data_IF_218928063965
#
_entry.id   IF_218928063965
#
_cell.length_a   1.000
_cell.length_b   1.000
_cell.length_c   1.000
_cell.angle_alpha   90.00
_cell.angle_beta   90.00
_cell.angle_gamma   90.00
#
_symmetry.space_group_name_H-M   'P 1'
#
loop_
_entity.id
_entity.type
_entity.pdbx_description
1 polymer ?
#
# COMPACT_ATOMS: atom_id res chain seq x y z
N UNK A 1 -24.26 21.03 -12.74
CA UNK A 1 -23.68 20.15 -12.16
C UNK A 1 -23.87 18.70 -12.02
N UNK A 2 -23.33 18.48 -13.33
CA UNK A 2 -23.80 16.84 -13.93
C UNK A 2 -23.31 16.07 -13.80
N UNK A 3 -23.28 15.08 -12.78
CA UNK A 3 -22.31 14.21 -12.91
C UNK A 3 -22.55 13.32 -14.17
N UNK A 4 -21.34 13.14 -15.00
CA UNK A 4 -21.44 12.15 -16.28
C UNK A 4 -21.49 10.90 -15.84
N UNK A 5 -21.64 10.21 -16.67
CA UNK A 5 -21.61 8.77 -16.21
C UNK A 5 -19.71 8.09 -16.57
N UNK A 6 -19.42 7.47 -15.68
CA UNK A 6 -18.35 6.52 -16.57
C UNK A 6 -19.04 6.03 -17.45
N UNK A 7 -18.68 6.60 -18.70
CA UNK A 7 -19.19 5.62 -19.92
C UNK A 7 -18.09 4.41 -20.32
N UNK A 8 -18.77 3.34 -19.48
CA UNK A 8 -17.64 2.09 -19.95
C UNK A 8 -18.41 2.08 -21.12
N UNK A 9 -17.22 2.46 -22.03
CA UNK A 9 -16.95 2.13 -23.25
C UNK A 9 -17.14 0.58 -23.60
N UNK A 10 -18.16 0.48 -24.37
CA UNK A 10 -18.32 -1.30 -25.04
C UNK A 10 -17.26 -1.84 -25.74
N UNK A 11 -16.66 -2.48 -25.18
CA UNK A 11 -15.42 -2.88 -25.90
C UNK A 11 -16.51 -3.63 -27.02
N UNK A 12 -16.01 -3.54 -28.10
CA UNK A 12 -16.78 -4.69 -29.57
C UNK A 12 -16.48 -6.03 -28.79
N UNK A 13 -17.49 -6.88 -29.59
CA UNK A 13 -17.67 -8.39 -29.56
C UNK A 13 -16.15 -8.73 -30.09
N UNK A 14 -15.52 -9.08 -29.50
CA UNK A 14 -14.18 -9.47 -30.06
C UNK A 14 -13.11 -10.08 -28.91
N UNK A 15 -13.64 -11.91 -29.08
CA UNK A 15 -12.67 -12.74 -28.32
C UNK A 15 -12.88 -12.82 -26.74
N UNK A 16 -13.99 -12.60 -26.33
CA UNK A 16 -14.21 -13.27 -25.12
C UNK A 16 -13.94 -13.79 -24.47
N UNK A 17 -12.48 -13.91 -23.92
CA UNK A 17 -11.62 -15.20 -23.20
C UNK A 17 -10.23 -14.54 -22.91
N UNK A 18 -9.42 -14.01 -23.90
CA UNK A 18 -7.78 -13.99 -23.95
C UNK A 18 -7.61 -12.68 -23.48
N UNK A 19 -6.85 -12.44 -22.14
CA UNK A 19 -6.78 -11.58 -21.17
C UNK A 19 -5.19 -11.16 -21.99
N UNK A 20 -5.32 -9.80 -22.62
CA UNK A 20 -4.56 -9.16 -23.89
C UNK A 20 -3.48 -8.97 -23.04
N UNK A 21 -2.23 -9.28 -23.30
CA UNK A 21 -0.92 -9.27 -22.35
C UNK A 21 -0.81 -7.69 -22.28
N UNK A 22 -1.26 -6.50 -22.57
CA UNK A 22 -1.09 -5.44 -22.56
C UNK A 22 -1.59 -4.45 -20.91
N UNK A 23 -2.69 -5.44 -20.47
CA UNK A 23 -3.40 -5.29 -19.58
C UNK A 23 -3.07 -5.57 -18.14
N UNK A 24 -1.56 -6.67 -18.28
CA UNK A 24 -0.70 -6.85 -17.11
C UNK A 24 0.47 -5.66 -17.06
N UNK A 25 0.44 -4.63 -17.82
CA UNK A 25 1.57 -3.75 -18.40
C UNK A 25 0.71 -2.05 -17.68
N UNK A 26 -0.49 -2.43 -17.55
CA UNK A 26 -1.47 -1.42 -16.99
C UNK A 26 -1.47 -1.20 -15.31
N UNK A 27 -1.58 -2.16 -14.99
CA UNK A 27 -1.15 -2.97 -13.14
C UNK A 27 0.16 -1.74 -12.97
N UNK A 28 0.02 -1.23 -12.25
CA UNK A 28 1.25 -0.57 -11.27
C UNK A 28 1.96 -1.68 -10.72
N UNK A 29 3.38 -1.39 -10.43
CA UNK A 29 4.23 -2.11 -9.91
C UNK A 29 4.28 -1.38 -8.61
N UNK A 30 3.49 -1.53 -7.84
CA UNK A 30 3.06 -1.21 -6.46
C UNK A 30 4.13 -1.31 -5.48
N UNK A 31 4.95 -2.79 -5.59
CA UNK A 31 5.69 -2.94 -4.62
C UNK A 31 7.08 -2.36 -5.30
N UNK A 32 7.25 -2.18 -6.15
CA UNK A 32 8.97 -1.37 -6.71
C UNK A 32 8.71 0.00 -6.41
N UNK A 33 7.69 0.72 -6.78
CA UNK A 33 7.66 2.00 -6.31
C UNK A 33 7.38 2.19 -4.83
N UNK A 34 6.81 1.84 -4.32
CA UNK A 34 6.52 1.66 -2.69
C UNK A 34 7.68 1.58 -1.76
N UNK A 35 8.74 0.18 -2.23
CA UNK A 35 10.01 0.58 -1.84
C UNK A 35 10.83 1.68 -2.14
N UNK A 36 10.53 2.13 -3.44
CA UNK A 36 11.79 3.36 -3.43
C UNK A 36 11.84 4.45 -2.90
N UNK A 37 10.08 4.44 -2.68
CA UNK A 37 9.38 5.99 -1.87
C UNK A 37 10.28 6.00 -0.53
N UNK A 38 9.71 4.49 0.21
CA UNK A 38 10.22 4.09 1.42
C UNK A 38 11.80 4.31 1.93
N UNK A 39 13.06 3.65 0.78
CA UNK A 39 13.96 4.07 0.74
C UNK A 39 14.74 5.67 0.50
N UNK A 40 13.67 6.39 0.02
CA UNK A 40 13.81 7.62 -0.21
C UNK A 40 13.89 8.31 1.09
N UNK A 41 12.59 7.80 2.00
CA UNK A 41 12.25 7.99 3.42
C UNK A 41 13.15 7.90 4.57
N UNK A 42 13.50 6.68 4.33
CA UNK A 42 15.12 6.35 4.89
C UNK A 42 16.09 7.24 4.97
N UNK A 43 16.53 7.61 3.91
CA UNK A 43 17.68 8.36 3.21
C UNK A 43 17.36 9.64 3.90
N UNK A 44 15.97 10.34 3.96
CA UNK A 44 16.02 12.00 4.31
C UNK A 44 16.07 11.78 5.78
N UNK A 45 15.57 10.67 6.66
CA UNK A 45 15.25 10.70 8.20
C UNK A 45 16.68 10.56 8.53
N UNK A 46 17.85 9.66 7.71
CA UNK A 46 18.77 8.82 8.46
C UNK A 46 19.59 10.31 8.14
N UNK A 47 19.96 10.73 7.32
CA UNK A 47 20.87 12.48 7.11
C UNK A 47 20.22 13.57 7.22
N UNK A 48 18.89 13.78 7.79
CA UNK A 48 18.51 14.90 8.52
C UNK A 48 19.29 15.73 9.30
N UNK A 49 19.97 14.69 10.49
CA UNK A 49 21.21 14.92 11.11
C UNK A 49 22.40 15.37 10.99
N UNK A 50 22.49 14.99 9.92
CA UNK A 50 24.15 15.53 9.40
C UNK A 50 24.07 16.33 8.75
N UNK A 51 23.11 16.46 7.51
CA UNK A 51 22.84 17.82 6.31
C UNK A 51 21.27 18.03 6.52
N UNK A 52 20.58 18.97 7.22
CA UNK A 52 19.35 19.49 7.56
C UNK A 52 18.92 20.46 5.74
N UNK A 53 19.56 20.42 5.35
CA UNK A 53 19.09 20.76 4.02
C UNK A 53 18.88 19.85 3.24
N UNK A 54 18.86 18.44 3.90
CA UNK A 54 18.03 17.62 2.33
C UNK A 54 16.50 17.48 3.06
N UNK A 55 16.15 17.87 4.44
CA UNK A 55 15.04 17.69 4.59
C UNK A 55 13.94 18.73 3.47
N UNK A 56 14.15 19.90 3.15
CA UNK A 56 13.13 20.50 2.42
C UNK A 56 13.54 19.66 0.59
N UNK A 57 14.54 19.60 0.49
CA UNK A 57 15.17 18.71 -1.27
C UNK A 57 13.75 17.67 -0.54
N UNK A 58 14.09 16.72 0.41
CA UNK A 58 13.12 15.43 0.58
C UNK A 58 11.85 15.64 0.20
N UNK A 59 11.27 17.21 1.09
CA UNK A 59 9.84 17.35 0.95
C UNK A 59 9.04 17.98 -0.55
N UNK A 60 10.13 18.60 -1.33
CA UNK A 60 10.29 18.82 -2.84
C UNK A 60 10.00 17.34 -3.26
N UNK A 61 10.54 16.90 -3.48
CA UNK A 61 10.35 15.35 -3.66
C UNK A 61 9.44 14.41 -3.58
N UNK A 62 8.60 14.69 -2.15
CA UNK A 62 7.64 14.08 -1.87
C UNK A 62 6.40 14.39 -2.79
N UNK A 63 6.08 16.09 -2.50
CA UNK A 63 5.39 16.93 -3.39
C UNK A 63 5.09 16.35 -4.56
N UNK A 64 6.14 16.12 -5.32
CA UNK A 64 6.23 15.84 -7.04
C UNK A 64 5.39 14.39 -7.01
N UNK A 65 5.85 13.39 -6.27
CA UNK A 65 6.14 12.30 -6.14
C UNK A 65 4.02 12.00 -5.79
N UNK A 66 3.86 12.69 -4.97
CA UNK A 66 2.21 12.80 -4.66
C UNK A 66 1.29 13.36 -5.55
N UNK A 67 2.09 14.14 -6.33
CA UNK A 67 1.34 14.59 -7.72
C UNK A 67 0.82 13.60 -9.02
N UNK A 68 2.37 13.17 -9.22
CA UNK A 68 2.11 12.34 -10.18
C UNK A 68 1.60 11.38 -9.75
N UNK A 69 1.01 10.31 -8.81
CA UNK A 69 0.65 9.51 -8.17
C UNK A 69 -0.55 9.81 -8.29
N UNK A 70 -1.36 10.20 -7.94
CA UNK A 70 -2.68 11.10 -7.70
C UNK A 70 -3.62 11.14 -9.57
N UNK A 71 -2.25 11.48 -10.34
CA UNK A 71 -2.97 11.46 -11.54
C UNK A 71 -2.70 10.11 -12.21
N UNK A 72 -1.57 9.39 -12.11
CA UNK A 72 -1.56 8.04 -12.28
C UNK A 72 -2.91 6.99 -12.11
N UNK A 73 -2.99 7.33 -10.66
CA UNK A 73 -4.26 6.71 -10.47
C UNK A 73 -5.94 6.93 -10.31
N UNK A 74 -5.49 8.39 -10.64
CA UNK A 74 -7.39 8.47 -11.59
C UNK A 74 -7.42 8.14 -12.85
N UNK A 75 -6.27 8.45 -13.94
CA UNK A 75 -6.25 8.06 -15.12
C UNK A 75 -5.77 7.06 -16.18
N UNK A 76 -5.03 6.33 -15.77
CA UNK A 76 -3.79 5.65 -16.43
C UNK A 76 -4.21 3.91 -15.66
N UNK A 77 -4.18 3.89 -13.98
CA UNK A 77 -3.94 2.72 -13.25
C UNK A 77 -5.58 2.20 -13.12
N UNK A 78 -5.86 0.89 -13.55
CA UNK A 78 -7.69 0.12 -13.77
C UNK A 78 -6.87 -0.45 -12.45
N UNK A 79 -7.38 -0.65 -11.37
CA UNK A 79 -7.22 -1.37 -10.04
C UNK A 79 -7.81 -3.10 -10.42
N UNK A 80 -7.21 -3.78 -10.60
CA UNK A 80 -7.23 -5.32 -10.96
C UNK A 80 -7.36 -6.33 -9.92
N UNK A 81 -6.88 -5.66 -8.14
CA UNK A 81 -6.67 -6.41 -7.40
C UNK A 81 -7.10 -5.47 -6.18
N UNK A 82 -7.86 -5.63 -5.18
CA UNK A 82 -8.43 -4.83 -4.40
C UNK A 82 -7.52 -5.52 -2.97
N UNK A 83 -6.62 -5.33 -2.55
CA UNK A 83 -5.82 -5.33 -1.31
C UNK A 83 -6.44 -5.23 -0.23
N UNK A 84 -7.58 -4.16 0.05
CA UNK A 84 -8.35 -4.19 0.82
C UNK A 84 -7.07 -3.13 1.95
N UNK A 85 -6.17 -2.74 1.82
CA UNK A 85 -5.57 -1.30 2.23
C UNK A 85 -4.19 -2.49 3.09
N UNK A 86 -3.96 -3.45 2.43
CA UNK A 86 -3.05 -4.49 3.59
C UNK A 86 -1.67 -4.02 3.34
N UNK A 87 -0.93 -3.22 2.40
CA UNK A 87 0.05 -2.35 1.97
C UNK A 87 0.57 -1.07 3.59
N UNK A 88 -0.88 -0.67 4.23
CA UNK A 88 -0.42 -0.03 5.04
C UNK A 88 0.51 0.17 6.08
N UNK A 89 0.41 -1.32 6.38
CA UNK A 89 1.17 -2.23 8.06
C UNK A 89 2.53 -2.11 6.95
N UNK A 90 2.83 -2.45 6.12
CA UNK A 90 4.03 -2.45 5.36
C UNK A 90 4.95 -0.96 5.14
N UNK A 91 4.12 0.14 4.88
CA UNK A 91 4.80 1.63 5.11
C UNK A 91 4.74 1.70 6.36
N UNK A 92 3.94 1.72 7.44
CA UNK A 92 4.11 1.97 8.59
C UNK A 92 5.33 1.23 9.23
N UNK A 93 5.51 0.23 9.15
CA UNK A 93 6.75 -0.57 9.82
C UNK A 93 8.26 -0.01 9.27
N UNK A 94 7.94 0.21 7.49
CA UNK A 94 9.18 0.96 7.30
C UNK A 94 9.55 2.32 7.87
N UNK A 95 8.00 2.79 8.10
CA UNK A 95 8.57 4.10 8.65
C UNK A 95 8.78 4.31 9.72
N UNK A 96 8.87 3.49 10.57
CA UNK A 96 9.11 3.58 12.17
C UNK A 96 10.52 3.13 12.30
N UNK A 97 10.72 1.68 10.93
CA UNK A 97 12.27 1.37 11.16
C UNK A 97 13.38 2.91 10.72
N UNK A 98 12.75 3.67 9.62
CA UNK A 98 13.78 4.63 8.87
C UNK A 98 13.68 5.49 10.32
N UNK A 99 12.69 5.95 11.26
CA UNK A 99 12.44 6.53 12.16
C UNK A 99 13.65 6.11 13.26
N UNK A 100 13.84 5.08 13.57
CA UNK A 100 14.54 4.12 14.22
C UNK A 100 16.18 4.07 14.41
N UNK A 101 16.20 4.37 12.27
CA UNK A 101 17.59 3.96 12.48
C UNK A 101 18.23 5.76 12.54
N UNK A 102 17.42 6.61 12.09
CA UNK A 102 17.68 8.14 12.22
C UNK A 102 17.65 8.62 13.51
N UNK A 103 17.13 8.25 15.04
CA UNK A 103 17.46 8.26 16.19
C UNK A 103 18.95 7.64 16.37
N UNK A 104 19.02 6.38 16.11
CA UNK A 104 20.07 5.75 16.04
C UNK A 104 21.59 6.45 15.53
N UNK A 105 21.39 6.79 14.58
CA UNK A 105 22.55 7.58 13.59
C UNK A 105 22.99 9.11 14.45
N UNK A 106 21.24 9.64 15.16
CA UNK A 106 21.69 10.71 15.58
C UNK A 106 22.07 10.61 17.44
N UNK A 107 22.39 9.66 17.90
CA UNK A 107 22.91 8.49 18.97
C UNK A 107 24.04 8.36 18.74
N UNK A 108 24.74 7.91 17.40
CA UNK A 108 25.80 8.05 17.12
C UNK A 108 26.80 8.95 16.53
N UNK A 109 26.21 9.75 16.13
CA UNK A 109 26.85 11.19 15.94
C UNK A 109 27.66 12.09 16.99
N UNK A 110 26.13 12.49 18.17
CA UNK A 110 26.91 12.47 19.83
C UNK A 110 27.67 12.25 19.95
N UNK A 111 27.85 10.82 20.10
CA UNK A 111 28.41 9.95 20.55
C UNK A 111 30.33 9.71 20.47
N UNK A 112 30.39 10.22 18.80
CA UNK A 112 31.47 10.57 18.50
C UNK A 112 31.63 11.85 18.70
N UNK A 113 30.91 12.85 18.83
CA UNK A 113 31.22 14.65 19.46
C UNK A 113 31.74 14.05 20.71
N UNK A 114 32.40 13.52 21.44
CA UNK A 114 32.06 13.49 23.23
C UNK A 114 31.17 13.96 24.13
N UNK A 115 29.84 13.87 23.31
CA UNK A 115 28.79 14.74 24.08
C UNK A 115 28.27 14.09 25.27
N UNK A 116 29.01 13.76 26.28
CA UNK A 116 28.66 12.50 27.06
C UNK A 116 27.49 12.89 27.95
N UNK A 117 27.59 14.46 28.42
CA UNK A 117 26.42 15.10 29.32
C UNK A 117 24.91 15.20 28.53
N UNK A 118 25.15 14.84 27.09
CA UNK A 118 23.71 14.74 26.44
C UNK A 118 22.70 13.41 26.38
N UNK A 119 24.22 12.44 26.17
CA UNK A 119 23.83 10.99 25.56
C UNK A 119 22.42 10.50 26.76
N UNK A 120 22.49 10.48 28.03
CA UNK A 120 21.29 10.00 29.15
C UNK A 120 19.94 10.43 28.29
N UNK A 121 20.20 11.86 27.85
CA UNK A 121 18.66 12.79 27.38
C UNK A 121 18.23 12.10 26.21
N UNK A 122 19.26 11.48 25.06
CA UNK A 122 19.41 11.31 24.28
C UNK A 122 18.78 9.24 24.24
N UNK A 123 19.18 8.61 24.93
CA UNK A 123 18.83 7.44 25.56
C UNK A 123 17.13 6.99 25.30
N UNK A 124 16.30 7.75 25.63
CA UNK A 124 15.08 7.45 25.95
C UNK A 124 14.68 7.35 24.56
N UNK A 125 15.13 8.31 23.30
CA UNK A 125 14.58 8.73 22.23
C UNK A 125 14.37 7.76 20.83
N UNK A 126 15.60 6.75 20.83
CA UNK A 126 14.87 5.18 20.14
C UNK A 126 14.38 4.78 20.54
N UNK A 127 14.32 4.48 22.33
CA UNK A 127 13.41 3.54 23.07
C UNK A 127 11.81 3.71 22.81
N UNK A 128 11.62 5.05 22.55
CA UNK A 128 10.38 5.22 22.48
C UNK A 128 9.59 4.64 21.03
N UNK A 129 10.35 4.50 19.94
CA UNK A 129 9.89 4.59 18.89
C UNK A 129 9.47 2.91 18.62
N UNK A 130 10.59 2.55 19.35
CA UNK A 130 10.22 0.68 19.38
C UNK A 130 9.28 0.54 20.28
N UNK A 131 9.11 0.81 21.82
CA UNK A 131 8.05 0.61 22.53
C UNK A 131 6.59 0.93 21.98
N UNK A 132 6.85 2.31 20.87
CA UNK A 132 5.54 2.50 20.53
C UNK A 132 4.92 1.72 19.15
N UNK A 133 5.91 1.24 18.43
CA UNK A 133 6.01 0.14 17.49
C UNK A 133 5.37 -1.19 18.08
N UNK A 134 5.64 -1.72 18.80
CA UNK A 134 5.18 -3.10 19.67
C UNK A 134 3.74 -2.94 20.35
N UNK A 135 3.63 -1.79 20.90
CA UNK A 135 2.36 -1.14 21.44
C UNK A 135 1.41 -1.32 20.16
N UNK A 136 1.89 -0.44 18.87
CA UNK A 136 0.91 -0.28 17.57
C UNK A 136 0.83 -1.48 16.73
N UNK A 137 1.74 -2.66 16.92
CA UNK A 137 1.81 -3.85 16.13
C UNK A 137 0.34 -4.83 17.02
N UNK A 138 0.82 -4.52 18.25
CA UNK A 138 -0.18 -5.10 19.24
C UNK A 138 -1.40 -5.35 19.39
N UNK A 139 -2.31 -3.32 19.22
CA UNK A 139 -3.39 -3.02 18.88
C UNK A 139 -3.99 -2.99 17.59
N UNK A 140 -3.01 -2.62 16.51
CA UNK A 140 -4.11 -2.06 15.41
C UNK A 140 -3.45 -3.39 14.01
N UNK A 141 -2.57 -4.00 14.74
CA UNK A 141 -2.10 -4.96 13.33
C UNK A 141 -3.17 -6.15 13.35
N UNK A 142 -3.35 -6.84 14.66
CA UNK A 142 -4.30 -7.73 14.77
C UNK A 142 -5.79 -7.56 14.00
N UNK A 143 -6.47 -6.50 14.70
CA UNK A 143 -7.80 -6.36 14.56
C UNK A 143 -7.81 -5.64 12.65
N UNK A 144 -7.00 -5.21 12.24
CA UNK A 144 -7.01 -4.75 11.01
C UNK A 144 -7.13 -5.78 9.93
N UNK A 145 -6.20 -7.00 10.19
CA UNK A 145 -6.28 -7.93 9.18
C UNK A 145 -7.31 -9.08 9.28
N UNK A 146 -8.83 -8.91 10.39
CA UNK A 146 -9.80 -9.57 9.97
C UNK A 146 -11.00 -8.34 10.19
N UNK A 147 -11.59 -8.95 8.79
CA UNK A 147 -13.37 -8.39 9.44
C UNK A 147 -14.13 -9.16 10.58
N UNK A 148 -14.31 -8.23 11.15
CA UNK A 148 -14.86 -8.07 12.31
C UNK A 148 -16.54 -8.82 12.52
N UNK A 149 -16.75 -9.63 13.07
CA UNK A 149 -18.56 -10.15 12.97
C UNK A 149 -19.34 -9.51 13.00
N UNK A 150 -19.28 -8.37 13.65
CA UNK A 150 -20.43 -7.12 13.32
C UNK A 150 -20.58 -6.58 12.34
N UNK A 151 -19.42 -6.33 11.66
CA UNK A 151 -18.92 -5.80 10.73
C UNK A 151 -19.82 -6.69 9.55
N UNK A 152 -19.34 -7.87 9.03
CA UNK A 152 -19.76 -8.77 9.10
C UNK A 152 -21.41 -8.98 8.55
N UNK A 153 -21.96 -9.29 10.10
CA UNK A 153 -23.09 -9.17 10.18
C UNK A 153 -24.33 -7.88 9.15
N UNK A 154 -23.44 -6.49 9.90
CA UNK A 154 -24.05 -5.42 9.34
C UNK A 154 -24.00 -5.50 7.87
N UNK A 155 -23.27 -6.44 7.05
CA UNK A 155 -23.00 -6.42 5.90
C UNK A 155 -23.87 -7.19 5.00
N UNK A 156 -23.99 -8.35 5.62
CA UNK A 156 -25.27 -9.44 5.39
C UNK A 156 -26.28 -8.98 5.35
N UNK A 157 -26.96 -8.34 6.44
CA UNK A 157 -28.17 -7.78 6.67
C UNK A 157 -28.49 -6.43 5.56
N UNK A 158 -27.62 -5.93 5.34
CA UNK A 158 -27.89 -5.08 4.37
C UNK A 158 -27.46 -5.79 3.13
N UNK A 159 -27.58 -6.52 2.52
CA UNK A 159 -27.62 -7.12 1.63
C UNK A 159 -27.77 -8.60 1.44
N UNK A 160 -29.14 -9.32 1.43
CA UNK A 160 -29.41 -10.58 2.21
C UNK A 160 -28.80 -11.61 0.60
N UNK A 161 -29.25 -11.18 -0.56
CA UNK A 161 -29.16 -12.02 -1.38
C UNK A 161 -27.44 -12.02 -2.17
N UNK A 162 -26.66 -11.58 -1.59
CA UNK A 162 -24.93 -11.37 -1.58
C UNK A 162 -24.54 -12.81 -2.25
N UNK A 163 -24.85 -13.61 -1.46
CA UNK A 163 -24.79 -15.08 -1.85
C UNK A 163 -24.94 -15.88 -3.53
N UNK A 164 -26.57 -14.97 -3.79
CA UNK A 164 -27.01 -15.12 -5.04
C UNK A 164 -26.19 -14.83 -6.50
N UNK A 165 -25.27 -13.85 -5.94
CA UNK A 165 -24.50 -12.86 -7.02
C UNK A 165 -23.08 -14.26 -7.13
N UNK A 166 -22.69 -14.84 -6.39
CA UNK A 166 -21.56 -16.16 -6.90
C UNK A 166 -21.83 -16.56 -7.71
N UNK A 167 -21.05 -16.33 -9.03
CA UNK A 167 -21.21 -17.63 -10.15
C UNK A 167 -20.89 -18.95 -9.44
N UNK A 168 -21.03 -19.99 -9.61
CA UNK A 168 -20.92 -21.00 -9.73
C UNK A 168 -19.07 -21.12 -9.45
N UNK A 169 -18.74 -20.96 -11.12
CA UNK A 169 -17.56 -21.27 -11.50
C UNK A 169 -16.65 -20.13 -11.34
N UNK A 170 -16.65 -19.03 -10.22
CA UNK A 170 -16.02 -17.91 -9.91
C UNK A 170 -14.63 -18.04 -9.28
N UNK A 171 -14.39 -19.02 -9.21
CA UNK A 171 -13.06 -19.82 -8.49
C UNK A 171 -12.50 -20.80 -9.48
N UNK A 172 -13.05 -21.38 -10.09
CA UNK A 172 -12.79 -21.89 -11.21
C UNK A 172 -11.46 -21.76 -11.65
N UNK A 173 -10.51 -22.36 -11.91
CA UNK A 173 -8.85 -22.25 -12.75
C UNK A 173 -9.74 -21.78 -14.00
N UNK A 174 -8.92 -19.96 -14.93
CA UNK A 174 -9.33 -20.52 -15.71
C UNK A 174 -8.97 -21.06 -17.13
N UNK A 175 -8.26 -22.22 -16.95
CA UNK A 175 -8.09 -23.35 -18.18
C UNK A 175 -9.09 -24.20 -18.49
N UNK A 176 -9.90 -24.06 -16.89
CA UNK A 176 -10.96 -25.42 -16.44
C UNK A 176 -12.72 -25.11 -17.47
N UNK A 177 -12.41 -23.44 -17.74
CA UNK A 177 -13.71 -23.28 -18.09
C UNK A 177 -13.87 -23.29 -19.13
N UNK A 178 -14.60 -24.55 -19.92
CA UNK A 178 -15.03 -24.76 -20.99
C UNK A 178 -15.71 -24.04 -21.53
N UNK A 179 -15.44 -23.40 -22.82
CA UNK A 179 -16.81 -22.41 -22.95
C UNK A 179 -17.57 -22.85 -23.92
N UNK A 180 -18.90 -22.70 -24.26
CA UNK A 180 -19.87 -23.38 -24.69
C UNK A 180 -19.68 -23.63 -26.43
N UNK A 181 -18.52 -23.04 -26.71
CA UNK A 181 -18.88 -23.91 -28.15
C UNK A 181 -17.64 -24.71 -28.42
N UNK A 182 -17.17 -25.38 -26.88
CA UNK A 182 -16.29 -26.87 -27.12
C UNK A 182 -17.62 -27.66 -26.68
N UNK A 183 -18.77 -27.70 -25.76
CA UNK A 183 -19.63 -28.46 -25.33
C UNK A 183 -20.05 -28.71 -26.27
N UNK A 184 -20.42 -28.00 -27.44
CA UNK A 184 -21.58 -27.93 -28.69
C UNK A 184 -20.96 -29.40 -29.61
N UNK A 185 -19.72 -29.58 -29.60
CA UNK A 185 -18.96 -30.64 -30.43
C UNK A 185 -18.96 -31.87 -29.73
N UNK A 186 -18.61 -32.12 -28.49
CA UNK A 186 -18.57 -33.02 -28.02
C UNK A 186 -20.00 -34.39 -27.51
#
# INVERSE_FOLDING_TARGET
RRCQPFSAERQPPDEEGRADPRDFLQCPDLAADLSALLFVLLVCVTYATVAPLILPAGLLFFIVKWLVLAVQYLYVHVPRFDSGGAFWHLLWNQALLALILGNLTTLALVGLRSGYAQLPFLLPLPILPIGFKLRAEYRFLEPSRRLSLHVARALDARDPRLADRFSPDAYWHPALRLTEGEMRTA
#
